data_IF_590098879398
#
_entry.id   IF_590098879398
#
_cell.length_a   1.000
_cell.length_b   1.000
_cell.length_c   1.000
_cell.angle_alpha   90.00
_cell.angle_beta   90.00
_cell.angle_gamma   90.00
#
_symmetry.space_group_name_H-M   'P 1'
#
loop_
_entity.id
_entity.type
_entity.pdbx_description
1 polymer ?
#
# COMPACT_ATOMS: atom_id res chain seq x y z
N UNK A 1 7.47 18.25 -8.47
CA UNK A 1 7.32 17.69 -6.73
C UNK A 1 6.66 16.08 -6.32
N UNK A 2 7.40 15.22 -6.28
CA UNK A 2 6.59 14.09 -5.23
C UNK A 2 6.01 14.32 -4.08
N UNK A 3 4.73 13.88 -3.99
CA UNK A 3 4.02 14.22 -2.75
C UNK A 3 4.68 13.16 -1.27
N UNK A 4 5.19 13.17 -0.39
CA UNK A 4 5.18 11.92 0.84
C UNK A 4 4.32 10.66 0.38
N UNK A 5 4.03 9.58 0.44
CA UNK A 5 3.47 8.49 0.47
C UNK A 5 2.72 8.57 2.04
N UNK A 6 1.68 8.50 2.24
CA UNK A 6 1.08 8.10 3.61
C UNK A 6 0.63 6.56 2.96
N UNK A 7 0.90 5.95 4.52
CA UNK A 7 -0.02 4.56 4.26
C UNK A 7 -1.12 4.06 4.16
N UNK A 8 -2.22 5.19 4.91
CA UNK A 8 -3.48 5.02 5.37
C UNK A 8 -4.27 6.33 4.48
N UNK A 9 -3.41 6.39 3.20
CA UNK A 9 -4.34 7.29 2.29
C UNK A 9 -4.95 6.03 1.16
N UNK A 10 -5.78 6.69 0.70
CA UNK A 10 -6.68 5.49 -0.41
C UNK A 10 -5.95 5.71 -1.73
N UNK A 11 -5.52 4.08 -1.89
CA UNK A 11 -4.74 3.96 -3.30
C UNK A 11 -5.30 4.21 -4.38
N UNK A 12 -7.02 4.20 -4.65
CA UNK A 12 -7.40 5.12 -5.55
C UNK A 12 -8.60 6.34 -5.29
N UNK A 13 -8.18 7.59 -4.55
CA UNK A 13 -9.15 8.30 -4.45
C UNK A 13 -10.17 8.75 -5.53
N UNK A 14 -11.53 7.91 -4.58
CA UNK A 14 -12.44 8.46 -5.40
C UNK A 14 -13.16 9.49 -4.08
N UNK A 15 -13.52 10.72 -5.11
CA UNK A 15 -14.18 11.95 -4.40
C UNK A 15 -15.57 11.78 -4.53
N UNK A 16 -15.45 11.05 -2.81
CA UNK A 16 -17.21 11.10 -2.93
C UNK A 16 -17.80 12.52 -2.42
N UNK A 17 -18.38 13.42 -3.33
CA UNK A 17 -18.78 14.15 -3.41
C UNK A 17 -20.56 13.81 -2.62
N UNK A 18 -21.07 13.90 -1.36
CA UNK A 18 -21.90 14.24 -1.31
C UNK A 18 -22.47 13.68 0.24
N UNK A 19 -22.66 14.91 1.42
CA UNK A 19 -24.13 15.62 1.78
C UNK A 19 -23.82 16.95 2.69
N UNK A 20 -22.37 16.65 3.53
CA UNK A 20 -22.01 18.11 4.31
C UNK A 20 -21.08 18.71 4.06
N UNK A 21 -20.77 19.79 3.80
CA UNK A 21 -19.60 20.36 3.29
C UNK A 21 -18.15 20.96 3.55
N UNK A 22 -18.75 19.67 4.64
CA UNK A 22 -16.87 19.49 5.69
C UNK A 22 -16.61 18.23 6.10
N UNK A 23 -16.87 16.99 5.30
CA UNK A 23 -16.19 16.26 5.53
C UNK A 23 -15.75 15.03 4.07
N UNK A 24 -14.89 14.58 3.63
CA UNK A 24 -14.44 13.80 2.65
C UNK A 24 -14.36 12.82 3.18
N UNK A 25 -15.47 11.44 3.15
CA UNK A 25 -15.18 10.03 3.17
C UNK A 25 -14.39 9.38 2.51
N UNK A 26 -13.31 8.95 2.35
CA UNK A 26 -12.41 8.00 1.39
C UNK A 26 -13.16 6.51 1.62
N UNK A 27 -13.06 5.95 0.66
CA UNK A 27 -14.16 4.34 1.00
C UNK A 27 -12.79 3.34 0.09
N UNK A 28 -12.73 2.34 0.49
CA UNK A 28 -11.58 1.48 -0.73
C UNK A 28 -10.33 1.07 0.35
N UNK A 29 -9.32 0.37 -0.59
CA UNK A 29 -7.78 0.20 -0.12
C UNK A 29 -7.34 1.06 0.38
N UNK A 30 -6.06 1.01 1.19
CA UNK A 30 -4.96 1.74 1.58
C UNK A 30 -4.04 1.75 0.65
N UNK A 31 -3.57 2.60 0.45
CA UNK A 31 -1.94 2.55 -0.54
C UNK A 31 -1.21 1.10 -0.02
N UNK A 32 -1.01 1.19 1.37
CA UNK A 32 -0.01 0.01 1.96
C UNK A 32 -1.41 -0.73 2.15
N UNK A 33 -2.59 -1.17 2.05
CA UNK A 33 -3.17 -2.97 1.58
C UNK A 33 -2.84 -3.07 0.39
N UNK A 34 -3.27 -2.21 -0.13
CA UNK A 34 -2.95 -2.31 -2.19
C UNK A 34 -1.96 -2.72 -2.28
N UNK A 35 -0.88 -2.27 -2.03
CA UNK A 35 1.01 -2.47 -2.12
C UNK A 35 0.84 -3.97 -1.60
N UNK A 36 0.44 -4.04 -0.43
CA UNK A 36 0.14 -5.41 0.19
C UNK A 36 -0.18 -6.62 -0.65
N UNK A 37 -1.63 -6.65 -1.08
CA UNK A 37 -2.20 -7.56 -1.67
C UNK A 37 -1.63 -7.89 -2.97
N UNK A 38 -0.64 -7.04 -3.97
CA UNK A 38 0.17 -6.90 -4.73
C UNK A 38 1.23 -7.54 -4.26
N UNK A 39 1.80 -7.44 -3.60
CA UNK A 39 3.27 -8.00 -2.86
C UNK A 39 2.89 -10.35 -2.54
N UNK A 40 1.45 -9.84 -2.12
CA UNK A 40 0.86 -10.84 -1.17
C UNK A 40 0.36 -11.86 -3.05
N UNK A 41 -0.05 -11.18 -3.69
CA UNK A 41 -0.42 -11.91 -5.53
C UNK A 41 1.08 -13.20 -6.14
N UNK A 42 2.42 -11.89 -5.75
CA UNK A 42 3.00 -12.30 -6.49
C UNK A 42 4.04 -13.84 -5.69
N UNK A 43 3.37 -13.48 -4.22
CA UNK A 43 4.59 -14.43 -3.36
C UNK A 43 3.85 -15.88 -3.07
N UNK A 44 2.38 -15.87 -3.61
CA UNK A 44 1.76 -16.85 -4.17
C UNK A 44 1.57 -17.59 -5.00
N UNK A 45 2.01 -16.61 -6.02
CA UNK A 45 2.12 -17.23 -7.06
C UNK A 45 3.80 -17.67 -7.60
N UNK A 46 4.85 -17.29 -6.80
CA UNK A 46 5.54 -17.88 -7.06
C UNK A 46 5.89 -19.50 -6.75
N UNK A 47 6.41 -19.98 -7.89
CA UNK A 47 6.78 -21.66 -7.62
C UNK A 47 8.07 -21.69 -7.12
N UNK A 48 7.60 -21.83 -5.85
CA UNK A 48 9.37 -21.89 -5.13
C UNK A 48 9.32 -23.44 -4.10
N UNK A 49 10.16 -24.09 -3.97
CA UNK A 49 10.70 -25.40 -3.20
C UNK A 49 10.26 -25.32 -2.23
N UNK A 50 9.90 -24.44 -1.48
CA UNK A 50 9.23 -23.93 -0.13
C UNK A 50 8.00 -23.83 0.16
N UNK A 51 7.60 -24.67 0.84
CA UNK A 51 6.03 -24.30 1.57
C UNK A 51 5.65 -23.26 2.08
N UNK A 52 5.06 -22.16 2.07
CA UNK A 52 4.20 -20.93 2.77
C UNK A 52 3.20 -20.84 3.44
N UNK A 53 3.49 -21.04 4.94
CA UNK A 53 2.06 -20.56 5.46
C UNK A 53 1.46 -19.35 4.63
N UNK A 54 0.20 -19.62 5.03
CA UNK A 54 -0.73 -18.26 5.10
C UNK A 54 -0.52 -16.99 6.12
N UNK A 55 0.42 -17.44 7.08
CA UNK A 55 1.06 -16.42 8.05
C UNK A 55 2.08 -15.70 7.47
N UNK A 56 2.75 -16.77 6.92
CA UNK A 56 4.42 -16.00 6.29
C UNK A 56 4.25 -15.31 5.04
N UNK A 57 3.16 -15.55 4.35
CA UNK A 57 3.19 -14.82 3.56
C UNK A 57 1.98 -13.59 3.57
N UNK A 58 0.95 -13.35 4.37
CA UNK A 58 0.41 -12.42 4.85
C UNK A 58 1.90 -11.24 5.16
N UNK A 59 2.80 -12.05 6.38
CA UNK A 59 3.49 -11.25 6.83
C UNK A 59 4.22 -10.04 5.99
N UNK A 60 4.89 -11.42 4.67
CA UNK A 60 5.99 -10.77 4.15
C UNK A 60 5.14 -9.60 3.17
N UNK A 61 4.27 -9.70 2.55
CA UNK A 61 3.42 -9.06 1.84
C UNK A 61 3.42 -7.43 2.41
N UNK A 62 2.99 -7.65 3.82
CA UNK A 62 2.83 -6.47 4.68
C UNK A 62 4.01 -5.64 4.80
N UNK A 63 5.29 -6.84 5.20
CA UNK A 63 6.59 -5.94 5.11
C UNK A 63 6.82 -5.45 3.78
N UNK A 64 6.87 -5.85 2.64
CA UNK A 64 7.11 -5.51 1.35
C UNK A 64 6.36 -3.95 0.79
N UNK A 65 5.04 -4.13 1.45
CA UNK A 65 4.37 -2.50 1.45
C UNK A 65 4.98 -1.41 1.91
N UNK A 66 5.50 -1.99 3.77
CA UNK A 66 5.98 -1.18 4.01
C UNK A 66 7.54 -0.01 3.80
N UNK A 67 8.62 -1.40 3.33
CA UNK A 67 9.64 -1.10 2.55
C UNK A 67 9.08 -0.45 1.76
N UNK A 68 8.31 -0.37 0.59
CA UNK A 68 8.23 0.41 -0.35
C UNK A 68 7.89 2.13 0.02
N UNK A 69 6.99 2.17 0.86
CA UNK A 69 6.32 3.43 1.22
C UNK A 69 7.73 3.98 1.99
N UNK A 70 8.48 3.69 2.45
CA UNK A 70 9.57 3.93 3.07
C UNK A 70 11.03 4.65 1.72
N UNK A 71 11.02 3.40 0.94
CA UNK A 71 11.97 3.88 0.03
C UNK A 71 11.37 4.98 -0.59
N UNK A 72 10.16 5.15 -1.45
CA UNK A 72 9.72 6.14 -1.76
C UNK A 72 9.51 7.31 -1.27
N UNK A 73 9.04 7.39 0.22
CA UNK A 73 9.77 8.74 0.67
C UNK A 73 11.31 9.43 0.55
N UNK A 74 12.35 8.42 0.76
CA UNK A 74 13.26 8.78 0.57
C UNK A 74 13.68 9.46 -0.26
N UNK A 75 12.92 8.91 -1.23
CA UNK A 75 13.49 9.47 -3.10
C UNK A 75 12.72 11.05 -2.78
N UNK A 76 11.79 11.97 -2.49
CA UNK A 76 11.00 12.68 -1.95
C UNK A 76 12.09 13.79 -1.13
N UNK A 77 13.16 12.92 -0.18
CA UNK A 77 13.67 14.14 0.42
C UNK A 77 14.67 14.39 -0.06
N UNK A 78 15.34 13.80 -0.97
CA UNK A 78 16.88 13.83 -1.85
C UNK A 78 16.98 14.55 -3.08
N UNK A 79 15.38 15.10 -3.45
CA UNK A 79 15.30 16.10 -4.94
C UNK A 79 15.28 17.46 -3.95
N UNK A 80 15.72 17.98 -3.38
CA UNK A 80 15.87 19.34 -2.41
C UNK A 80 17.27 19.69 -2.78
#
# INVERSE_FOLDING_TARGET
MLERTDSHDPAFPLFCQHIEPSSVAFYGLTKREYFAAMAMQGLIAADTDFEKTALEVSRWAVSQADSLIERLNETVGESQ
#
